data_IF_163382420572
#
_entry.id   IF_163382420572
#
_cell.length_a   1.000
_cell.length_b   1.000
_cell.length_c   1.000
_cell.angle_alpha   90.00
_cell.angle_beta   90.00
_cell.angle_gamma   90.00
#
_symmetry.space_group_name_H-M   'P 1'
#
loop_
_entity.id
_entity.type
_entity.pdbx_description
1 polymer ?
#
# COMPACT_ATOMS: atom_id res chain seq x y z
N UNK A 1 -14.61 11.13 55.27
CA UNK A 1 -14.84 10.16 54.47
C UNK A 1 -15.49 10.28 53.26
N UNK A 2 -14.61 10.51 51.70
CA UNK A 2 -15.08 11.17 50.56
C UNK A 2 -14.50 10.23 49.43
N UNK A 3 -14.76 9.70 48.43
CA UNK A 3 -14.81 8.72 47.74
C UNK A 3 -13.90 9.16 46.62
N UNK A 4 -12.47 8.42 46.14
CA UNK A 4 -12.40 8.59 44.98
C UNK A 4 -12.42 7.64 44.29
N UNK A 5 -13.15 7.73 43.18
CA UNK A 5 -13.81 6.99 42.12
C UNK A 5 -13.68 8.14 40.74
N UNK A 6 -13.06 6.89 39.74
CA UNK A 6 -13.86 6.93 38.32
C UNK A 6 -12.94 8.21 37.58
N UNK A 7 -11.32 7.68 36.85
CA UNK A 7 -10.81 7.96 35.59
C UNK A 7 -9.95 7.00 35.02
N UNK A 8 -11.02 6.15 35.13
CA UNK A 8 -10.75 4.84 34.14
C UNK A 8 -11.60 4.27 33.23
N UNK A 9 -12.59 5.03 32.86
CA UNK A 9 -13.85 4.87 31.92
C UNK A 9 -14.03 5.75 30.70
N UNK A 10 -13.07 6.83 30.77
CA UNK A 10 -13.13 7.71 29.67
C UNK A 10 -12.26 7.33 28.28
N UNK A 11 -11.18 6.01 28.80
CA UNK A 11 -10.13 5.88 27.29
C UNK A 11 -10.81 4.68 26.68
N UNK A 12 -12.02 4.13 26.63
CA UNK A 12 -12.38 3.00 26.42
C UNK A 12 -13.10 2.86 25.33
N UNK A 13 -14.25 4.18 25.39
CA UNK A 13 -15.35 4.87 24.28
C UNK A 13 -14.78 4.92 23.08
N UNK A 14 -13.91 5.47 22.74
CA UNK A 14 -13.70 5.61 21.48
C UNK A 14 -12.78 4.92 20.65
N UNK A 15 -12.18 4.15 20.84
CA UNK A 15 -12.01 2.85 20.05
C UNK A 15 -13.21 1.94 19.28
N UNK A 16 -14.44 1.98 20.04
CA UNK A 16 -15.35 1.52 19.65
C UNK A 16 -16.44 2.30 18.53
N UNK A 17 -16.04 3.92 18.77
CA UNK A 17 -17.34 4.31 18.31
C UNK A 17 -16.26 4.66 16.66
N UNK A 18 -15.21 4.61 16.91
CA UNK A 18 -14.95 5.06 15.16
C UNK A 18 -15.02 3.50 14.43
N UNK A 19 -15.14 2.36 15.12
CA UNK A 19 -15.51 1.24 14.43
C UNK A 19 -16.74 1.06 13.96
N UNK A 20 -18.11 1.53 14.51
CA UNK A 20 -19.08 1.92 14.59
C UNK A 20 -19.55 2.69 13.46
N UNK A 21 -18.76 3.55 12.87
CA UNK A 21 -18.91 4.45 11.90
C UNK A 21 -18.54 3.92 10.30
N UNK A 22 -18.26 2.81 10.67
CA UNK A 22 -17.68 1.64 9.32
C UNK A 22 -18.56 1.15 9.08
N UNK A 23 -20.27 0.98 9.61
CA UNK A 23 -20.65 -0.06 9.07
C UNK A 23 -22.34 0.56 8.65
N UNK A 24 -22.16 1.92 7.65
CA UNK A 24 -23.45 1.90 6.96
C UNK A 24 -23.20 3.01 6.15
N UNK A 25 -22.97 2.74 5.10
CA UNK A 25 -23.75 3.05 3.63
C UNK A 25 -23.90 1.91 2.95
N UNK A 26 -25.44 2.08 3.02
CA UNK A 26 -25.73 0.58 1.45
C UNK A 26 -26.06 1.84 0.59
N UNK A 27 -25.54 2.83 0.09
CA UNK A 27 -25.73 3.59 -0.77
C UNK A 27 -24.82 3.29 -2.11
N UNK A 28 -25.01 3.53 -3.19
CA UNK A 28 -24.74 2.95 -4.44
C UNK A 28 -23.59 3.70 -4.51
N UNK A 29 -22.64 3.26 -4.46
CA UNK A 29 -21.01 3.26 -5.03
C UNK A 29 -20.77 3.72 -6.12
N UNK A 30 -20.08 4.87 -5.75
CA UNK A 30 -20.13 6.32 -7.20
C UNK A 30 -19.18 6.05 -7.67
N UNK A 31 -19.15 5.95 -9.30
CA UNK A 31 -18.06 5.54 -9.91
C UNK A 31 -16.61 6.33 -9.34
N UNK A 32 -16.07 6.03 -9.90
CA UNK A 32 -14.12 6.46 -9.62
C UNK A 32 -13.36 5.99 -10.15
N UNK A 33 -12.44 6.97 -10.73
CA UNK A 33 -10.93 6.57 -11.46
C UNK A 33 -10.11 7.03 -10.71
N UNK A 34 -8.86 6.36 -10.33
CA UNK A 34 -7.52 6.88 -10.06
C UNK A 34 -6.17 6.44 -11.33
N UNK A 35 -5.37 6.96 -11.21
CA UNK A 35 -4.67 7.13 -11.67
C UNK A 35 -2.99 7.81 -10.99
N UNK A 36 -1.60 7.16 -11.37
CA UNK A 36 -0.52 7.99 -11.04
C UNK A 36 0.56 6.33 -11.31
N UNK A 37 1.61 6.46 -10.04
CA UNK A 37 2.31 5.69 -9.65
C UNK A 37 2.52 4.63 -8.48
N UNK A 38 2.78 3.47 -8.38
CA UNK A 38 2.89 3.29 -6.82
C UNK A 38 4.23 2.18 -6.92
N UNK A 39 4.98 1.84 -5.79
CA UNK A 39 5.91 0.85 -5.36
C UNK A 39 6.22 0.02 -4.58
N UNK A 40 6.40 -0.97 -4.57
CA UNK A 40 6.80 -1.80 -3.50
C UNK A 40 8.30 -1.71 -2.54
N UNK A 41 8.56 -2.27 -1.35
CA UNK A 41 9.84 -2.73 -1.03
C UNK A 41 9.47 -3.79 -0.63
N UNK A 42 10.10 -5.16 -0.35
CA UNK A 42 9.81 -6.16 -0.09
C UNK A 42 11.01 -7.01 0.26
N UNK A 43 10.98 -7.97 1.46
CA UNK A 43 11.87 -9.13 2.16
C UNK A 43 12.49 -9.77 0.81
N UNK A 44 11.50 -9.87 -0.04
CA UNK A 44 11.82 -11.03 -1.16
C UNK A 44 13.45 -10.79 -1.93
N UNK A 45 14.20 -12.03 -2.87
CA UNK A 45 15.11 -11.64 -3.54
C UNK A 45 14.78 -11.06 -4.84
N UNK A 46 15.84 -10.17 -5.82
CA UNK A 46 15.29 -10.17 -6.51
C UNK A 46 15.14 -10.98 -8.01
N UNK A 47 14.72 -10.41 -8.79
CA UNK A 47 12.99 -10.37 -8.65
C UNK A 47 11.83 -11.12 -7.64
N UNK A 48 11.07 -10.52 -7.11
CA UNK A 48 9.97 -10.82 -5.94
C UNK A 48 9.41 -12.48 -7.26
N UNK A 49 9.61 -13.13 -6.09
CA UNK A 49 8.71 -14.46 -6.70
C UNK A 49 7.23 -14.39 -6.74
N UNK A 50 7.00 -14.00 -5.65
CA UNK A 50 5.64 -13.71 -5.66
C UNK A 50 4.94 -12.94 -6.64
N UNK A 51 5.35 -11.53 -7.16
CA UNK A 51 4.77 -11.64 -8.73
C UNK A 51 4.76 -12.39 -9.89
N UNK A 52 5.51 -13.65 -9.44
CA UNK A 52 4.80 -14.86 -10.08
C UNK A 52 4.46 -16.06 -10.20
N UNK A 53 3.17 -15.78 -8.97
CA UNK A 53 2.84 -16.57 -8.39
C UNK A 53 3.08 -17.82 -7.45
N UNK A 54 5.04 -17.23 -7.42
CA UNK A 54 5.12 -17.94 -6.43
C UNK A 54 5.38 -17.68 -4.76
N UNK A 55 5.88 -18.79 -4.22
CA UNK A 55 6.15 -19.15 -2.89
C UNK A 55 7.02 -17.36 -2.48
N UNK A 56 7.26 -16.97 -1.43
CA UNK A 56 8.71 -16.00 -1.35
C UNK A 56 9.46 -16.49 -0.61
N UNK A 57 10.98 -15.69 -0.98
CA UNK A 57 12.22 -16.10 -1.17
C UNK A 57 12.79 -17.08 0.17
N UNK A 58 11.61 -16.62 1.08
CA UNK A 58 12.18 -16.75 2.52
C UNK A 58 11.21 -17.68 3.36
N UNK A 59 10.24 -17.70 2.70
CA UNK A 59 9.12 -18.77 3.43
C UNK A 59 7.96 -17.43 4.10
N UNK A 60 8.31 -16.41 4.13
CA UNK A 60 7.52 -15.30 4.26
C UNK A 60 7.57 -14.10 3.64
N UNK A 61 6.74 -13.13 3.90
CA UNK A 61 7.05 -11.59 3.00
C UNK A 61 6.51 -10.78 4.06
N UNK A 62 7.46 -9.68 3.78
CA UNK A 62 7.11 -8.06 4.72
C UNK A 62 7.43 -7.08 3.85
N UNK A 63 6.34 -6.13 3.23
CA UNK A 63 6.53 -4.96 2.79
C UNK A 63 5.77 -3.88 2.74
N UNK A 64 6.56 -2.75 2.23
CA UNK A 64 5.73 -1.34 2.07
C UNK A 64 5.39 -1.25 0.73
N UNK A 65 4.00 -1.29 0.88
CA UNK A 65 3.34 -0.57 -0.38
C UNK A 65 3.07 0.66 -0.87
N UNK A 66 3.90 1.32 -1.89
CA UNK A 66 3.54 3.10 -1.57
C UNK A 66 2.90 3.41 -3.13
N UNK A 67 1.57 4.30 -2.72
CA UNK A 67 0.81 4.61 -3.98
C UNK A 67 0.90 6.22 -3.87
N UNK A 68 1.14 6.88 -5.19
CA UNK A 68 0.72 8.30 -5.63
C UNK A 68 -0.40 8.58 -6.94
N UNK A 69 -0.97 9.26 -5.84
CA UNK A 69 -2.63 9.42 -7.29
C UNK A 69 -2.38 10.61 -7.62
N UNK A 70 -1.98 10.67 -9.08
CA UNK A 70 -1.70 11.44 -9.62
C UNK A 70 -2.72 12.47 -10.39
N UNK A 71 -3.63 11.60 -10.50
CA UNK A 71 -5.12 12.44 -11.10
C UNK A 71 -6.04 11.35 -10.25
N UNK A 72 -6.74 11.81 -9.50
CA UNK A 72 -8.16 10.60 -8.76
C UNK A 72 -9.41 11.72 -8.70
N UNK A 73 -10.68 10.75 -9.33
CA UNK A 73 -11.94 11.46 -8.80
C UNK A 73 -12.88 10.18 -7.93
N UNK A 74 -13.22 10.55 -7.52
CA UNK A 74 -14.24 9.73 -6.54
C UNK A 74 -15.49 10.26 -6.52
N UNK A 75 -16.99 9.74 -7.30
CA UNK A 75 -18.09 10.08 -7.62
C UNK A 75 -17.99 11.90 -8.37
N UNK A 76 -18.95 12.73 -8.18
CA UNK A 76 -18.58 13.99 -9.26
C UNK A 76 -18.03 14.77 -8.35
N UNK A 77 -17.73 14.92 -7.21
CA UNK A 77 -17.05 16.46 -6.47
C UNK A 77 -16.15 16.25 -5.96
N UNK A 78 -15.50 14.54 -5.52
CA UNK A 78 -14.28 14.63 -4.43
C UNK A 78 -13.35 14.22 -4.92
N UNK A 79 -12.47 15.05 -6.08
CA UNK A 79 -10.74 15.20 -6.05
C UNK A 79 -10.13 14.45 -5.19
N UNK A 80 -9.44 13.78 -5.76
CA UNK A 80 -7.80 12.92 -4.85
C UNK A 80 -6.70 12.80 -5.41
N UNK A 81 -6.67 14.19 -6.32
CA UNK A 81 -5.15 14.42 -6.97
C UNK A 81 -4.07 14.65 -5.91
N UNK A 82 -3.01 13.88 -6.34
CA UNK A 82 -1.73 14.32 -5.00
C UNK A 82 -1.57 13.37 -4.18
N UNK A 83 -2.76 12.87 -3.57
CA UNK A 83 -2.64 12.53 -2.28
C UNK A 83 -1.97 11.01 -2.60
N UNK A 84 -1.35 10.60 -0.91
CA UNK A 84 -0.64 9.55 -1.06
C UNK A 84 -1.38 8.78 -0.15
N UNK A 85 -0.80 6.60 -0.53
CA UNK A 85 -1.30 6.06 0.49
C UNK A 85 -0.33 5.12 1.29
N UNK A 86 -0.05 4.36 1.90
CA UNK A 86 0.71 3.65 2.36
C UNK A 86 0.81 2.36 3.05
N UNK A 87 0.64 1.35 2.58
CA UNK A 87 0.43 -0.20 3.07
C UNK A 87 1.74 -0.65 3.60
N UNK A 88 1.46 -1.88 4.94
CA UNK A 88 2.15 -2.20 5.29
C UNK A 88 1.66 -3.85 5.41
N UNK A 89 2.19 -4.49 4.82
CA UNK A 89 1.78 -6.12 5.08
C UNK A 89 2.99 -7.21 4.92
N UNK A 90 2.36 -8.20 5.91
CA UNK A 90 3.09 -9.32 5.72
C UNK A 90 2.36 -10.63 5.98
N UNK A 91 2.72 -11.97 5.50
CA UNK A 91 2.32 -12.80 5.33
C UNK A 91 3.32 -14.32 5.24
N UNK A 92 3.24 -15.52 5.61
CA UNK A 92 3.81 -16.97 5.67
C UNK A 92 3.07 -17.43 4.37
N UNK A 93 4.11 -18.59 3.63
CA UNK A 93 3.90 -19.19 2.80
C UNK A 93 3.43 -18.47 1.28
N UNK A 94 2.43 -19.00 0.56
CA UNK A 94 2.73 -18.74 -0.93
C UNK A 94 1.24 -18.33 -0.92
N UNK A 95 0.60 -17.08 -0.77
CA UNK A 95 -0.23 -16.15 -1.38
C UNK A 95 -1.22 -16.65 -2.34
N UNK A 96 -0.75 -16.80 -3.00
CA UNK A 96 -1.44 -17.59 -4.30
C UNK A 96 -2.46 -19.15 -4.05
N UNK A 97 -1.55 -19.64 -2.99
CA UNK A 97 -2.26 -20.94 -2.53
C UNK A 97 -3.49 -20.97 -2.02
N UNK A 98 -4.12 -19.79 -1.65
CA UNK A 98 -5.59 -19.39 -1.17
C UNK A 98 -5.92 -19.73 0.03
N UNK A 99 -4.63 -19.92 0.90
CA UNK A 99 -4.98 -20.50 2.50
C UNK A 99 -3.92 -19.67 3.21
N UNK A 100 -3.22 -18.64 2.03
CA UNK A 100 -2.35 -17.70 3.08
C UNK A 100 -3.72 -16.33 3.21
N UNK A 101 -3.09 -15.53 4.16
CA UNK A 101 -3.74 -14.42 4.08
C UNK A 101 -2.98 -13.13 4.68
N UNK A 102 -2.83 -11.65 4.19
CA UNK A 102 -2.11 -10.85 4.42
C UNK A 102 -2.54 -10.26 5.71
N UNK A 103 -1.80 -9.94 7.03
CA UNK A 103 -1.90 -9.04 7.87
C UNK A 103 -1.11 -7.80 7.17
N UNK A 104 -2.28 -6.55 7.46
CA UNK A 104 -2.21 -5.46 6.91
C UNK A 104 -2.12 -4.14 7.73
N UNK A 105 -1.49 -3.10 7.18
CA UNK A 105 -2.17 -2.31 7.78
C UNK A 105 -1.69 -0.38 6.67
N UNK A 106 -2.84 0.76 6.88
CA UNK A 106 -2.64 1.08 6.00
C UNK A 106 -2.35 2.56 6.61
N UNK A 107 -1.98 3.85 6.36
CA UNK A 107 -1.30 4.76 6.49
C UNK A 107 -2.31 5.55 5.05
N UNK A 108 -3.02 7.02 5.37
CA UNK A 108 -3.31 7.52 4.02
C UNK A 108 -2.86 9.20 4.69
N UNK A 109 -3.02 9.98 3.78
CA UNK A 109 -2.08 11.07 3.50
C UNK A 109 -3.03 12.10 4.46
N UNK A 110 -2.14 13.13 5.21
CA UNK A 110 -3.05 13.63 6.24
C UNK A 110 -3.47 14.53 5.74
N UNK A 111 -2.94 15.28 4.49
CA UNK A 111 -3.92 16.64 3.69
C UNK A 111 -5.27 16.19 3.47
N UNK A 112 -5.54 15.04 3.43
CA UNK A 112 -6.59 14.74 2.66
C UNK A 112 -7.89 15.67 3.69
N UNK A 113 -8.54 15.85 2.87
CA UNK A 113 -10.10 16.42 3.84
C UNK A 113 -11.42 14.92 4.06
N UNK A 114 -12.26 15.43 4.99
CA UNK A 114 -12.88 14.34 5.44
C UNK A 114 -13.41 13.43 4.09
N UNK A 115 -13.98 14.42 3.43
CA UNK A 115 -14.80 13.44 1.97
C UNK A 115 -13.21 12.42 1.39
N UNK A 116 -12.46 13.11 1.58
CA UNK A 116 -11.10 12.33 0.48
C UNK A 116 -10.84 11.30 1.41
N UNK A 117 -10.53 11.76 2.69
CA UNK A 117 -10.32 10.35 3.69
C UNK A 117 -11.00 9.61 3.31
N UNK A 118 -12.68 9.53 3.39
CA UNK A 118 -13.67 8.49 3.17
C UNK A 118 -13.64 7.88 2.00
N UNK A 119 -13.61 8.69 0.71
CA UNK A 119 -13.02 8.17 -0.42
C UNK A 119 -12.12 6.89 -1.01
N UNK A 120 -10.66 7.58 -0.28
CA UNK A 120 -9.57 6.90 -0.05
C UNK A 120 -9.99 5.41 0.90
N UNK A 121 -10.41 5.46 2.06
CA UNK A 121 -10.90 4.55 2.85
C UNK A 121 -11.64 3.33 2.17
N UNK A 122 -12.85 4.09 1.37
CA UNK A 122 -13.80 3.25 0.36
C UNK A 122 -12.65 2.23 -0.71
N UNK A 123 -12.05 3.07 -1.71
CA UNK A 123 -10.87 2.85 -2.66
C UNK A 123 -10.09 1.42 -1.98
N UNK A 124 -9.22 2.05 -1.01
CA UNK A 124 -8.22 1.22 -0.90
C UNK A 124 -8.64 -0.12 0.18
N UNK A 125 -9.44 -0.08 0.93
CA UNK A 125 -10.52 -0.88 1.68
C UNK A 125 -11.33 -1.85 0.79
N UNK A 126 -11.05 -1.72 -0.52
CA UNK A 126 -11.88 -2.37 -1.76
C UNK A 126 -13.56 -2.50 -1.48
N UNK A 127 -13.53 -1.73 -0.79
CA UNK A 127 -15.17 -1.42 -0.78
C UNK A 127 -16.13 -0.77 -2.21
N UNK A 128 -15.06 -0.32 -2.90
CA UNK A 128 -15.72 0.44 -3.87
C UNK A 128 -15.34 -0.32 -5.08
N UNK A 129 -15.39 -1.32 -5.06
CA UNK A 129 -15.08 -2.20 -6.38
C UNK A 129 -13.77 -1.91 -6.65
N UNK A 130 -13.70 -2.63 -8.26
CA UNK A 130 -11.82 -2.49 -9.11
C UNK A 130 -10.81 -3.32 -8.98
N UNK A 131 -10.38 -2.77 -9.39
CA UNK A 131 -8.74 -3.83 -8.62
C UNK A 131 -8.35 -3.62 -7.28
N UNK A 132 -8.68 -2.69 -6.51
CA UNK A 132 -8.54 -2.78 -5.03
C UNK A 132 -9.71 -3.47 -4.64
N UNK A 133 -11.08 -3.99 -4.91
CA UNK A 133 -11.89 -5.18 -4.20
C UNK A 133 -11.08 -6.41 -4.43
N UNK A 134 -10.54 -6.76 -5.39
CA UNK A 134 -9.70 -7.85 -5.62
C UNK A 134 -8.36 -7.80 -4.89
N UNK A 135 -7.58 -6.92 -4.92
CA UNK A 135 -7.03 -7.14 -3.30
C UNK A 135 -6.82 -7.20 -2.41
N UNK A 136 -7.95 -6.44 -1.93
CA UNK A 136 -8.20 -6.53 -0.51
C UNK A 136 -8.88 -8.41 -0.29
N UNK A 137 -9.52 -9.16 -0.88
CA UNK A 137 -9.79 -10.37 -0.71
C UNK A 137 -8.63 -10.94 -0.27
N UNK A 138 -7.05 -10.33 -0.27
CA UNK A 138 -5.99 -11.60 -0.20
C UNK A 138 -5.96 -10.65 1.33
N UNK A 139 -6.12 -9.48 2.24
CA UNK A 139 -6.20 -9.43 3.11
C UNK A 139 -6.95 -10.22 4.04
N UNK A 140 -6.78 -10.45 5.08
CA UNK A 140 -7.33 -11.38 6.31
C UNK A 140 -7.12 -10.30 7.84
N UNK A 141 -6.30 -9.66 8.26
CA UNK A 141 -6.19 -8.97 9.42
C UNK A 141 -5.84 -7.77 8.85
N UNK A 142 -6.64 -6.19 9.32
CA UNK A 142 -5.97 -5.05 9.70
C UNK A 142 -5.81 -4.83 10.89
N UNK A 143 -4.64 -4.48 11.47
CA UNK A 143 -3.62 -3.92 12.01
C UNK A 143 -3.86 -2.78 12.64
N UNK A 144 -4.53 -1.24 11.82
CA UNK A 144 -4.48 -0.49 12.07
C UNK A 144 -4.61 0.34 10.38
N UNK A 145 -5.69 1.86 11.27
CA UNK A 145 -5.40 2.39 10.00
C UNK A 145 -5.47 4.05 10.27
N UNK A 146 -4.33 4.99 9.85
CA UNK A 146 -4.36 6.11 10.22
C UNK A 146 -3.42 7.08 9.25
N UNK A 147 -3.79 7.86 9.37
CA UNK A 147 -3.43 9.44 8.62
C UNK A 147 -2.29 9.88 9.30
N UNK A 148 -1.41 10.25 8.05
CA UNK A 148 0.24 10.49 8.37
C UNK A 148 0.71 11.30 7.03
N UNK A 149 1.92 11.99 7.65
CA UNK A 149 2.51 12.94 6.57
C UNK A 149 3.58 11.93 5.23
N UNK A 150 2.77 11.74 4.85
CA UNK A 150 3.21 10.90 3.66
C UNK A 150 4.11 11.49 2.45
N UNK A 151 5.61 11.14 2.77
CA UNK A 151 6.40 11.59 1.17
C UNK A 151 6.40 10.34 0.56
N UNK A 152 6.13 11.13 -1.13
CA UNK A 152 6.36 9.93 -2.06
C UNK A 152 7.47 10.49 -3.32
N UNK A 153 8.62 10.11 -3.23
CA UNK A 153 9.31 10.86 -4.80
C UNK A 153 9.64 10.15 -5.70
N UNK A 154 9.83 10.19 -6.79
CA UNK A 154 10.12 9.40 -7.71
C UNK A 154 10.91 10.16 -8.89
N UNK A 155 11.95 9.39 -9.17
CA UNK A 155 12.76 10.11 -10.33
C UNK A 155 12.36 10.42 -11.79
N UNK A 156 12.68 11.50 -12.38
CA UNK A 156 11.54 11.53 -13.68
C UNK A 156 11.94 10.13 -14.82
N UNK A 157 13.16 9.99 -15.08
CA UNK A 157 13.98 8.78 -15.33
C UNK A 157 13.95 7.74 -14.75
N UNK A 158 13.19 7.27 -13.51
CA UNK A 158 12.87 6.09 -12.78
C UNK A 158 14.15 5.53 -12.41
N UNK A 159 15.05 6.56 -12.11
CA UNK A 159 16.46 6.10 -11.24
C UNK A 159 16.10 5.75 -10.31
N UNK A 160 15.74 6.22 -9.26
CA UNK A 160 15.01 6.20 -7.70
C UNK A 160 13.13 5.99 -7.57
N UNK A 161 13.22 6.18 -6.40
CA UNK A 161 11.69 6.05 -5.79
C UNK A 161 11.86 6.12 -4.22
N UNK A 162 11.13 6.67 -3.54
CA UNK A 162 11.21 6.30 -1.90
C UNK A 162 9.35 7.13 -1.38
N UNK A 163 9.22 6.56 -0.44
CA UNK A 163 8.34 6.63 0.32
C UNK A 163 8.53 7.09 2.06
N UNK A 164 7.86 7.39 2.89
CA UNK A 164 8.72 7.95 4.05
C UNK A 164 8.06 8.71 5.03
N UNK A 165 7.09 8.01 6.10
CA UNK A 165 6.58 8.88 6.95
C UNK A 165 7.46 8.86 8.46
N UNK A 166 7.60 10.03 8.97
CA UNK A 166 8.89 10.42 9.84
C UNK A 166 8.72 9.13 11.07
N UNK A 167 9.23 8.90 11.53
CA UNK A 167 10.24 8.23 12.70
C UNK A 167 9.49 6.68 12.67
N UNK A 168 8.44 6.61 11.61
CA UNK A 168 7.61 4.87 10.99
C UNK A 168 8.28 4.25 10.21
N UNK A 169 8.15 4.77 8.71
CA UNK A 169 8.76 3.73 7.81
C UNK A 169 9.33 4.74 6.91
N UNK A 170 10.51 3.74 6.24
CA UNK A 170 11.28 4.32 5.14
C UNK A 170 11.33 3.51 4.38
N UNK A 171 10.91 3.61 2.75
CA UNK A 171 11.02 2.70 1.96
C UNK A 171 11.77 3.40 0.76
N UNK A 172 13.14 3.36 0.58
CA UNK A 172 13.79 3.77 -0.78
C UNK A 172 14.55 2.76 -1.56
N UNK A 173 14.14 2.93 -3.05
CA UNK A 173 14.52 1.87 -3.83
C UNK A 173 15.34 2.54 -5.11
N UNK A 174 16.72 2.17 -5.71
CA UNK A 174 17.42 2.33 -6.70
C UNK A 174 16.64 1.43 -8.02
N UNK A 175 17.04 1.94 -9.17
CA UNK A 175 16.32 0.89 -10.27
C UNK A 175 17.65 0.00 -10.74
N UNK A 176 17.15 -1.10 -10.98
CA UNK A 176 18.01 -2.24 -11.00
C UNK A 176 18.76 -2.20 -12.26
N UNK A 177 20.01 -2.01 -12.41
CA UNK A 177 21.17 -1.52 -13.32
C UNK A 177 21.77 -3.46 -13.22
N UNK A 178 22.83 -3.16 -14.65
CA UNK A 178 23.80 -4.40 -14.42
C UNK A 178 25.20 -4.04 -15.36
N UNK A 179 25.53 -4.96 -15.34
CA UNK A 179 26.82 -4.39 -16.93
C UNK A 179 26.88 -4.63 -18.30
N UNK A 180 25.13 -4.84 -18.75
CA UNK A 180 24.36 -5.34 -19.75
C UNK A 180 23.36 -4.64 -19.99
N UNK A 181 22.82 -3.36 -18.65
CA UNK A 181 22.06 -2.42 -18.84
C UNK A 181 22.45 -1.04 -19.38
N UNK A 182 22.03 -0.86 -21.28
CA UNK A 182 22.31 0.47 -21.74
C UNK A 182 22.24 1.36 -20.46
N UNK A 183 22.92 2.51 -20.83
CA UNK A 183 22.40 4.16 -20.51
C UNK A 183 21.24 4.32 -20.42
N UNK A 184 20.78 4.99 -19.27
CA UNK A 184 18.93 6.00 -19.35
C UNK A 184 17.84 4.60 -19.24
N UNK A 185 18.67 3.27 -19.73
CA UNK A 185 17.33 2.08 -19.71
C UNK A 185 17.24 1.52 -18.27
N UNK A 186 15.97 1.13 -18.00
CA UNK A 186 15.69 0.35 -16.83
C UNK A 186 15.68 -1.48 -17.06
N UNK A 187 15.51 -2.68 -16.14
CA UNK A 187 15.12 -3.34 -16.02
C UNK A 187 13.57 -3.60 -15.62
N UNK A 188 13.12 -4.08 -16.87
CA UNK A 188 11.73 -4.06 -16.98
C UNK A 188 10.68 -5.26 -17.03
N UNK A 189 10.15 -5.56 -16.18
CA UNK A 189 8.88 -6.94 -16.81
C UNK A 189 7.63 -6.22 -17.46
N UNK A 190 6.86 -7.12 -18.59
CA UNK A 190 5.77 -6.93 -18.60
C UNK A 190 4.92 -7.85 -17.81
N UNK A 191 4.22 -7.57 -16.88
CA UNK A 191 3.36 -8.25 -16.23
C UNK A 191 2.41 -9.68 -16.56
N UNK A 192 2.43 -10.67 -16.58
CA UNK A 192 2.51 -11.82 -16.80
C UNK A 192 0.23 -11.82 -16.03
N UNK A 193 -0.47 -12.44 -16.91
CA UNK A 193 -1.88 -12.60 -15.81
C UNK A 193 -1.68 -13.46 -14.87
N UNK A 194 -2.42 -12.89 -13.45
CA UNK A 194 -2.26 -13.48 -12.28
C UNK A 194 -1.15 -12.82 -11.12
N UNK A 195 -0.42 -11.28 -11.66
CA UNK A 195 0.77 -11.15 -11.16
C UNK A 195 -0.08 -9.68 -10.36
N UNK A 196 0.06 -8.84 -9.21
CA UNK A 196 -0.16 -8.31 -8.40
C UNK A 196 -0.49 -7.21 -9.06
N UNK A 197 -0.19 -6.82 -10.49
CA UNK A 197 -0.49 -5.64 -10.80
C UNK A 197 -1.07 -6.14 -12.34
N UNK A 198 -2.45 -6.17 -12.70
CA UNK A 198 -2.47 -6.59 -14.18
C UNK A 198 -2.02 -6.45 -15.18
N UNK A 199 -2.55 -7.34 -15.93
CA UNK A 199 -1.47 -7.85 -17.28
C UNK A 199 -1.45 -6.63 -18.35
N UNK A 200 -0.58 -6.44 -18.78
CA UNK A 200 -0.11 -5.78 -19.85
C UNK A 200 0.52 -4.42 -19.08
N UNK A 201 0.49 -4.46 -17.80
CA UNK A 201 1.19 -3.54 -17.12
C UNK A 201 3.22 -3.68 -16.79
N UNK A 202 3.69 -2.50 -16.95
CA UNK A 202 5.33 -2.34 -16.74
C UNK A 202 5.94 -1.86 -15.63
N UNK A 203 6.72 -3.05 -15.01
CA UNK A 203 7.18 -3.19 -14.00
C UNK A 203 8.52 -2.89 -14.32
N UNK A 204 9.01 -1.56 -13.30
CA UNK A 204 10.25 -1.46 -13.71
C UNK A 204 10.79 -1.78 -12.20
N UNK A 205 12.09 -2.88 -12.14
CA UNK A 205 12.62 -3.37 -11.06
C UNK A 205 13.75 -2.34 -10.45
N UNK A 206 13.51 -2.46 -9.04
CA UNK A 206 14.83 -1.97 -8.06
C UNK A 206 15.42 -3.04 -7.19
N UNK A 207 15.99 -2.19 -6.42
CA UNK A 207 17.05 -3.04 -4.83
C UNK A 207 16.29 -2.03 -4.06
N UNK A 208 15.99 -2.01 -3.32
CA UNK A 208 15.94 -1.65 -2.07
C UNK A 208 16.93 -1.35 -1.09
N UNK A 209 16.96 -0.21 -1.15
CA UNK A 209 18.43 0.36 -0.23
C UNK A 209 18.17 1.23 1.39
N UNK A 210 16.82 0.99 1.27
CA UNK A 210 16.11 1.26 2.89
C UNK A 210 14.73 0.70 2.85
N UNK A 211 13.99 -0.25 3.73
CA UNK A 211 13.53 -1.03 3.99
C UNK A 211 13.15 -1.42 5.17
N UNK A 212 12.93 0.06 5.94
CA UNK A 212 12.58 0.00 7.58
C UNK A 212 11.12 0.17 7.83
N UNK A 213 10.53 -0.51 8.75
CA UNK A 213 8.97 0.49 9.23
C UNK A 213 9.25 -0.25 11.02
N UNK A 214 8.86 0.27 11.80
CA UNK A 214 8.53 0.73 13.45
C UNK A 214 6.97 1.09 13.26
N UNK A 215 5.85 0.56 13.04
CA UNK A 215 4.59 0.91 12.95
C UNK A 215 3.70 0.38 13.15
N UNK A 216 2.32 -0.03 13.80
CA UNK A 216 1.14 -0.61 13.91
C UNK A 216 1.65 -2.33 14.30
N UNK A 217 2.57 -2.56 15.13
CA UNK A 217 2.83 -3.68 15.10
C UNK A 217 3.45 -4.54 14.29
N UNK A 218 4.24 -3.36 13.67
CA UNK A 218 5.18 -4.00 12.61
C UNK A 218 6.38 -3.41 12.58
N UNK A 219 7.48 -4.62 12.73
CA UNK A 219 8.85 -4.06 12.78
C UNK A 219 9.83 -4.84 12.35
N UNK A 220 10.40 -4.69 11.36
CA UNK A 220 11.45 -4.92 10.72
C UNK A 220 12.57 -3.87 9.74
N UNK A 221 13.71 -4.40 9.19
CA UNK A 221 14.50 -3.68 8.67
C UNK A 221 15.49 -4.66 7.96
N UNK A 222 15.31 -4.31 5.98
CA UNK A 222 15.71 -4.92 4.94
C UNK A 222 16.76 -4.33 4.13
N UNK A 223 17.54 -4.24 3.79
CA UNK A 223 18.50 -3.94 2.53
C UNK A 223 19.02 -4.96 1.56
N UNK A 224 19.20 -3.97 0.26
CA UNK A 224 19.34 -5.16 -0.82
C UNK A 224 18.49 -6.40 -1.28
N UNK A 225 17.02 -6.20 -1.08
CA UNK A 225 16.01 -6.64 -1.32
C UNK A 225 15.18 -6.43 -2.68
N UNK A 226 14.15 -6.64 -3.09
CA UNK A 226 13.28 -6.61 -3.74
C UNK A 226 12.44 -5.23 -3.97
N UNK A 227 12.28 -4.47 -5.06
CA UNK A 227 11.58 -3.38 -5.12
C UNK A 227 11.11 -3.16 -6.56
N UNK A 228 9.64 -2.91 -7.01
CA UNK A 228 9.49 -2.26 -8.40
C UNK A 228 8.53 -1.41 -8.07
N UNK A 229 8.67 -0.34 -9.47
CA UNK A 229 7.87 0.82 -9.75
C UNK A 229 6.74 0.40 -10.70
N UNK A 230 5.86 0.89 -10.83
CA UNK A 230 4.58 0.28 -11.48
C UNK A 230 3.55 1.94 -11.56
N UNK A 231 3.40 1.95 -12.78
CA UNK A 231 2.40 2.80 -13.08
C UNK A 231 0.76 2.09 -13.09
N UNK A 232 -0.22 2.87 -12.47
CA UNK A 232 -1.24 2.23 -12.64
C UNK A 232 -3.01 3.51 -12.95
N UNK A 233 -3.72 3.04 -13.65
CA UNK A 233 -4.95 3.69 -13.72
C UNK A 233 -6.43 2.54 -13.63
N UNK A 234 -6.79 2.79 -12.62
CA UNK A 234 -7.65 2.10 -12.13
C UNK A 234 -9.43 2.46 -12.25
N UNK A 235 -10.11 1.96 -12.24
CA UNK A 235 -11.64 2.43 -12.22
C UNK A 235 -12.23 1.40 -10.92
N UNK A 236 -13.39 2.12 -10.63
CA UNK A 236 -14.40 1.39 -10.12
C UNK A 236 -15.67 2.20 -10.11
N UNK A 237 -17.32 1.02 -9.55
CA UNK A 237 -17.10 -0.37 -8.93
C UNK A 237 -17.29 -1.11 -10.35
#
# INVERSE_FOLDING_TARGET
MSGKAELKDVLILNSSLCIAMYMATTGNVPNWKISGGWFDVCKCSIPCPCEFAQAPSYGDHESVLAWHIQKGQYGETTSLDGLNVLGLGSFTGSIWAGNTKVTAAFFFDEKANQQQREALQMVFGGKAGGFMAEFAKLIGEIRGLDFAPIKFEVADDLASWSAEIPGKVVAKAEALSGPMTPPGKRVITLNPPGSEVGPGTVATWGTAVMHKVDAMGFKWEWNGRSSKYIPFDWIGP
#
